data_IF_418422385854
#
_entry.id   IF_418422385854
#
_cell.length_a   1.000
_cell.length_b   1.000
_cell.length_c   1.000
_cell.angle_alpha   90.00
_cell.angle_beta   90.00
_cell.angle_gamma   90.00
#
_symmetry.space_group_name_H-M   'P 1'
#
loop_
_entity.id
_entity.type
_entity.pdbx_description
1 polymer ?
#
# COMPACT_ATOMS: atom_id res chain seq x y z
N UNK A 1 -26.22 0.04 21.54
CA UNK A 1 -24.97 0.05 20.57
C UNK A 1 -24.57 -1.00 19.31
N UNK A 2 -24.59 -2.05 19.83
CA UNK A 2 -24.66 -3.16 18.54
C UNK A 2 -25.29 -3.10 17.80
N UNK A 3 -26.66 -2.24 17.56
CA UNK A 3 -27.98 -2.79 16.13
C UNK A 3 -27.23 -1.75 15.52
N UNK A 4 -26.82 -0.40 15.78
CA UNK A 4 -25.97 0.42 14.57
C UNK A 4 -24.77 -0.38 13.82
N UNK A 5 -23.87 -0.95 14.07
CA UNK A 5 -23.16 -1.85 13.62
C UNK A 5 -23.59 -2.39 12.94
N UNK A 6 -24.82 -3.43 13.10
CA UNK A 6 -25.28 -4.84 12.45
C UNK A 6 -26.41 -4.06 11.58
N UNK A 7 -26.81 -2.84 11.16
CA UNK A 7 -27.62 -2.39 10.36
C UNK A 7 -26.91 -2.33 8.97
N UNK A 8 -25.21 -2.08 9.27
CA UNK A 8 -24.68 -1.83 7.50
C UNK A 8 -24.64 -3.04 7.04
N UNK A 9 -24.97 -3.17 6.46
CA UNK A 9 -25.29 -4.40 5.40
C UNK A 9 -24.60 -4.44 3.69
N UNK A 10 -23.60 -2.98 3.55
CA UNK A 10 -22.92 -2.32 3.11
C UNK A 10 -21.73 -2.38 2.95
N UNK A 11 -21.08 -2.61 4.06
CA UNK A 11 -19.27 -2.84 4.44
C UNK A 11 -19.36 -3.41 5.59
N UNK A 12 -19.81 -3.32 7.13
CA UNK A 12 -19.37 -4.31 8.08
C UNK A 12 -20.11 -5.52 8.01
N UNK A 13 -21.20 -5.91 7.72
CA UNK A 13 -21.68 -7.14 7.43
C UNK A 13 -21.82 -7.05 5.62
N UNK A 14 -20.90 -7.53 5.01
CA UNK A 14 -20.52 -7.58 3.58
C UNK A 14 -19.34 -8.49 3.54
N UNK A 15 -19.68 -9.13 2.24
CA UNK A 15 -17.89 -9.49 1.69
C UNK A 15 -16.81 -9.08 1.32
N UNK A 16 -17.29 -6.79 1.30
CA UNK A 16 -16.44 -5.90 0.57
C UNK A 16 -15.03 -6.00 1.49
N UNK A 17 -14.91 -6.37 2.69
CA UNK A 17 -13.10 -6.61 3.55
C UNK A 17 -12.78 -8.04 3.32
N UNK A 18 -13.67 -9.50 2.61
CA UNK A 18 -13.67 -10.61 3.14
C UNK A 18 -12.85 -11.17 1.94
N UNK A 19 -12.15 -10.60 0.93
CA UNK A 19 -11.19 -10.85 0.16
C UNK A 19 -10.05 -10.86 0.21
N UNK A 20 -9.18 -12.48 -0.02
CA UNK A 20 -7.68 -12.17 0.53
C UNK A 20 -7.01 -11.44 -0.25
N UNK A 21 -6.27 -10.36 -0.02
CA UNK A 21 -5.29 -9.42 -0.63
C UNK A 21 -4.21 -9.26 0.00
N UNK A 22 -3.25 -7.94 0.09
CA UNK A 22 -2.09 -7.26 0.46
C UNK A 22 -2.55 -6.77 1.88
N UNK A 23 -1.56 -6.06 2.13
CA UNK A 23 -1.97 -5.23 3.69
C UNK A 23 -3.08 -4.22 3.15
N UNK A 24 -3.66 -3.41 3.90
CA UNK A 24 -4.26 -2.33 3.75
C UNK A 24 -3.80 -0.96 4.43
N UNK A 25 -4.46 0.09 3.85
CA UNK A 25 -3.60 1.22 4.01
C UNK A 25 -4.67 2.22 4.08
N UNK A 26 -4.06 3.66 3.35
CA UNK A 26 -4.63 4.80 3.37
C UNK A 26 -4.64 5.95 5.13
N UNK A 27 -5.01 7.06 4.71
CA UNK A 27 -4.94 7.82 6.24
C UNK A 27 -6.20 7.50 6.91
N UNK A 28 -7.04 6.77 6.36
CA UNK A 28 -8.17 6.94 8.00
C UNK A 28 -7.52 5.15 8.55
N UNK A 29 -7.96 3.82 8.37
CA UNK A 29 -8.07 2.57 8.92
C UNK A 29 -6.58 2.84 10.03
N UNK A 30 -5.18 3.09 9.47
CA UNK A 30 -4.45 2.93 10.26
C UNK A 30 -3.92 3.81 11.55
N UNK A 31 -4.69 4.95 11.24
CA UNK A 31 -4.60 6.22 11.98
C UNK A 31 -5.59 5.85 13.18
N UNK A 32 -6.73 5.37 13.08
CA UNK A 32 -7.85 5.36 13.64
C UNK A 32 -7.90 4.30 14.44
N UNK A 33 -7.00 2.80 14.03
CA UNK A 33 -7.00 1.75 14.92
C UNK A 33 -5.39 2.32 16.20
N UNK A 34 -5.20 3.02 15.15
CA UNK A 34 -3.76 3.49 16.42
C UNK A 34 -4.51 4.53 17.47
N UNK A 35 -5.32 5.41 17.35
CA UNK A 35 -5.51 6.89 18.27
C UNK A 35 -6.47 5.76 19.01
N UNK A 36 -7.10 4.70 18.45
CA UNK A 36 -8.20 3.47 19.09
C UNK A 36 -7.02 2.83 20.41
N UNK A 37 -5.87 1.89 19.91
CA UNK A 37 -5.24 1.73 20.79
C UNK A 37 -4.64 1.96 22.16
N UNK A 38 -4.50 3.85 21.87
CA UNK A 38 -3.51 4.66 22.36
C UNK A 38 -4.89 5.15 23.85
N UNK A 39 -5.98 5.45 23.34
CA UNK A 39 -7.13 5.45 24.07
C UNK A 39 -7.22 4.42 24.74
N UNK A 40 -7.32 3.16 24.71
CA UNK A 40 -7.29 1.78 25.61
C UNK A 40 -6.33 2.05 26.21
N UNK A 41 -4.98 2.27 25.93
CA UNK A 41 -3.61 2.44 27.12
C UNK A 41 -3.90 2.85 28.14
N UNK A 42 -4.51 4.37 27.41
CA UNK A 42 -4.78 5.55 28.23
C UNK A 42 -5.83 5.01 29.85
N UNK A 43 -6.55 3.79 29.50
CA UNK A 43 -7.42 3.53 30.69
C UNK A 43 -6.97 2.30 31.12
N UNK A 44 -5.96 1.38 30.93
CA UNK A 44 -5.03 0.49 31.41
C UNK A 44 -5.95 -0.80 31.18
N UNK A 45 -6.55 -0.85 29.83
CA UNK A 45 -7.23 -2.24 29.23
C UNK A 45 -6.14 -2.17 28.19
N UNK A 46 -6.26 -3.84 27.93
CA UNK A 46 -6.02 -4.68 26.92
C UNK A 46 -7.12 -5.19 26.07
N UNK A 47 -6.63 -5.00 24.32
CA UNK A 47 -7.67 -5.25 23.15
C UNK A 47 -6.25 -6.38 22.89
N UNK A 48 -6.27 -7.47 22.65
CA UNK A 48 -5.74 -8.34 22.45
C UNK A 48 -5.54 -8.70 20.49
N UNK A 49 -6.35 -8.59 20.32
CA UNK A 49 -6.92 -8.37 19.11
C UNK A 49 -6.66 -7.52 18.40
N UNK A 50 -7.29 -6.06 18.86
CA UNK A 50 -7.13 -5.05 18.19
C UNK A 50 -6.00 -4.51 18.10
N UNK A 51 -5.13 -4.80 18.82
CA UNK A 51 -3.50 -4.69 19.32
C UNK A 51 -2.76 -5.21 18.10
N UNK A 52 -3.35 -6.44 17.65
CA UNK A 52 -2.30 -7.29 16.82
C UNK A 52 -2.81 -7.18 15.39
N UNK A 53 -3.60 -6.01 15.08
CA UNK A 53 -4.03 -6.34 13.33
C UNK A 53 -2.82 -5.43 13.20
N UNK A 54 -2.56 -4.43 13.04
CA UNK A 54 -1.26 -3.68 12.88
C UNK A 54 -0.22 -4.34 12.24
N UNK A 55 0.43 -5.41 13.15
CA UNK A 55 1.07 -5.93 13.61
C UNK A 55 1.20 -7.10 12.39
N UNK A 56 0.09 -7.73 12.29
CA UNK A 56 -0.57 -8.78 10.91
C UNK A 56 -0.30 -8.02 9.68
N UNK A 57 -0.72 -6.43 9.69
CA UNK A 57 -0.57 -6.21 8.92
C UNK A 57 0.99 -5.45 7.73
N UNK A 58 1.82 -5.51 8.70
CA UNK A 58 2.72 -5.44 8.38
C UNK A 58 3.78 -6.75 7.72
N UNK A 59 3.09 -8.01 8.61
CA UNK A 59 3.63 -8.68 8.14
C UNK A 59 3.33 -9.52 6.88
N UNK A 60 2.55 -8.88 6.35
CA UNK A 60 2.04 -8.94 4.76
C UNK A 60 2.93 -8.76 3.58
N UNK A 61 3.70 -6.58 4.28
CA UNK A 61 4.40 -6.31 4.02
C UNK A 61 5.68 -6.90 3.71
N UNK A 62 6.22 -7.87 4.99
CA UNK A 62 7.51 -8.13 5.37
C UNK A 62 7.27 -9.39 3.82
N UNK A 63 6.35 -10.01 4.30
CA UNK A 63 6.09 -11.26 3.51
C UNK A 63 6.45 -11.20 2.09
N UNK A 64 5.73 -10.01 1.59
CA UNK A 64 5.95 -10.19 0.20
C UNK A 64 7.31 -9.54 -0.53
N UNK A 65 7.90 -8.63 0.33
CA UNK A 65 9.26 -8.20 0.32
C UNK A 65 10.70 -9.29 0.13
N UNK A 66 10.62 -10.32 1.10
CA UNK A 66 11.06 -11.73 1.34
C UNK A 66 11.06 -11.74 -0.07
N UNK A 67 9.51 -12.91 -0.07
CA UNK A 67 9.26 -13.38 -1.69
C UNK A 67 9.75 -12.64 -2.53
N UNK A 68 9.76 -11.73 -3.06
CA UNK A 68 10.39 -10.97 -4.08
C UNK A 68 11.89 -11.20 -3.83
N UNK A 69 12.60 -10.97 -2.90
CA UNK A 69 14.15 -11.06 -3.11
C UNK A 69 14.51 -12.36 -3.17
N UNK A 70 13.73 -13.10 -2.71
CA UNK A 70 14.13 -14.80 -2.54
C UNK A 70 14.30 -14.96 -4.34
N UNK A 71 13.44 -14.30 -5.34
CA UNK A 71 14.20 -14.44 -6.56
C UNK A 71 14.97 -14.09 -6.87
N UNK A 72 16.09 -13.65 -6.27
CA UNK A 72 17.29 -13.49 -6.50
C UNK A 72 17.18 -11.99 -7.96
N UNK A 73 16.23 -11.67 -8.26
CA UNK A 73 16.22 -10.59 -9.84
C UNK A 73 16.60 -9.13 -8.63
N UNK A 74 17.31 -8.08 -9.24
CA UNK A 74 17.15 -6.99 -9.46
C UNK A 74 16.49 -6.01 -9.81
N UNK A 75 15.57 -6.31 -11.25
CA UNK A 75 15.00 -5.34 -11.76
C UNK A 75 13.46 -5.44 -11.59
N UNK A 76 12.95 -4.28 -10.63
CA UNK A 76 11.57 -5.13 -10.26
C UNK A 76 10.97 -3.85 -10.55
N UNK A 77 9.46 -3.94 -11.64
CA UNK A 77 8.66 -3.08 -11.75
C UNK A 77 7.15 -3.15 -10.96
N UNK A 78 6.68 -2.06 -10.48
CA UNK A 78 5.58 -2.03 -9.82
C UNK A 78 4.66 -1.53 -10.24
N UNK A 79 3.48 -2.26 -10.38
CA UNK A 79 2.00 -1.52 -10.84
C UNK A 79 1.12 -1.42 -10.13
N UNK A 80 0.99 0.51 -9.79
CA UNK A 80 0.47 0.69 -8.73
C UNK A 80 1.40 1.13 -7.18
N UNK A 81 0.72 2.74 -6.98
CA UNK A 81 1.25 3.09 -5.37
C UNK A 81 0.51 3.77 -4.71
N UNK A 82 -0.59 4.24 -5.15
CA UNK A 82 -1.68 4.50 -4.44
C UNK A 82 -2.36 3.12 -3.32
N UNK A 83 -2.47 3.41 -2.28
CA UNK A 83 -3.20 2.78 -1.63
C UNK A 83 -4.35 1.77 -1.93
N UNK A 84 -5.49 2.68 -3.03
CA UNK A 84 -6.30 2.02 -3.66
C UNK A 84 -6.15 3.21 -5.25
N UNK A 85 -7.13 2.29 -6.18
CA UNK A 85 -7.77 2.50 -7.21
C UNK A 85 -8.47 3.91 -7.65
N UNK A 86 -7.52 4.40 -8.21
CA UNK A 86 -8.47 6.19 -8.20
C UNK A 86 -8.54 6.91 -7.49
N UNK A 87 -7.44 7.06 -6.77
CA UNK A 87 -6.58 8.12 -5.63
C UNK A 87 -5.13 8.47 -6.33
N UNK A 88 -4.97 9.84 -5.65
CA UNK A 88 -3.35 10.30 -5.96
C UNK A 88 -2.68 9.83 -4.50
N UNK A 89 -3.67 10.05 -3.23
CA UNK A 89 -3.22 10.15 -1.94
C UNK A 89 -2.05 8.32 -1.64
N UNK A 90 -0.87 8.43 -1.32
CA UNK A 90 0.40 8.29 -0.94
C UNK A 90 0.76 7.92 0.53
N UNK A 91 -0.28 8.50 1.23
CA UNK A 91 -0.45 8.18 2.66
C UNK A 91 -0.35 7.08 3.12
N UNK A 92 0.03 6.68 3.94
CA UNK A 92 0.09 5.34 4.97
C UNK A 92 -0.43 3.82 3.91
N UNK A 93 0.34 4.18 2.25
CA UNK A 93 0.31 3.09 1.14
C UNK A 93 0.97 1.73 1.57
N UNK A 94 0.59 0.87 1.71
CA UNK A 94 1.80 -0.22 2.08
C UNK A 94 2.42 -0.58 0.61
N UNK A 95 2.23 -0.02 -0.78
CA UNK A 95 2.82 -0.26 -1.61
C UNK A 95 4.08 0.70 -1.35
N UNK A 96 4.06 1.87 -1.04
CA UNK A 96 4.97 3.26 -0.80
C UNK A 96 5.98 2.00 0.49
N UNK A 97 5.64 1.70 1.04
CA UNK A 97 6.38 0.87 2.31
C UNK A 97 7.20 -0.31 1.55
N UNK A 98 6.52 -0.91 0.75
CA UNK A 98 7.07 -2.20 -0.15
C UNK A 98 8.32 -1.69 -1.20
N UNK A 99 7.80 -0.68 -1.62
CA UNK A 99 8.69 -0.17 -2.67
C UNK A 99 10.22 0.26 -1.55
N UNK A 100 9.76 1.45 -0.65
CA UNK A 100 11.04 1.64 0.15
C UNK A 100 11.78 0.48 0.62
N UNK A 101 11.55 -0.92 1.16
CA UNK A 101 12.06 -2.00 1.49
C UNK A 101 13.25 -2.66 0.52
N UNK A 102 12.17 -2.53 -0.92
CA UNK A 102 12.93 -3.05 -1.81
C UNK A 102 14.03 -2.35 -2.66
N UNK A 103 13.74 -0.99 -2.36
CA UNK A 103 15.01 0.32 -2.68
C UNK A 103 16.05 -0.18 -1.78
N UNK A 104 16.17 -0.04 -0.40
CA UNK A 104 16.80 -0.52 0.54
C UNK A 104 17.88 -1.43 0.21
N UNK A 105 16.64 -2.74 -0.22
CA UNK A 105 18.01 -3.98 -0.15
C UNK A 105 19.05 -3.97 -2.08
N UNK A 106 18.31 -3.10 -2.17
CA UNK A 106 19.02 -2.02 -4.09
C UNK A 106 18.37 -3.29 -4.81
N UNK A 107 17.39 -3.13 -4.67
CA UNK A 107 16.36 -3.79 -5.98
C UNK A 107 16.23 -2.17 -6.91
N UNK A 108 16.60 -2.40 -8.06
CA UNK A 108 16.41 -1.14 -9.00
C UNK A 108 14.75 -0.77 -9.88
N UNK A 109 14.29 -0.34 -9.07
CA UNK A 109 12.75 -0.15 -9.23
C UNK A 109 12.06 0.66 -9.92
N UNK A 110 10.92 0.39 -11.30
CA UNK A 110 10.54 1.58 -11.97
C UNK A 110 8.89 1.06 -11.29
N UNK A 111 8.08 2.23 -11.48
CA UNK A 111 7.17 2.59 -10.65
C UNK A 111 6.27 2.98 -11.82
N UNK A 112 4.63 2.49 -12.10
CA UNK A 112 3.71 3.40 -12.79
C UNK A 112 2.77 2.71 -12.18
N UNK A 113 1.68 3.97 -11.68
CA UNK A 113 0.26 4.14 -11.27
C UNK A 113 -0.51 5.38 -11.99
N UNK A 114 -1.13 5.06 -12.49
CA UNK A 114 -2.48 5.65 -13.50
C UNK A 114 -2.70 6.89 -12.70
N UNK A 115 -3.00 6.93 -11.56
CA UNK A 115 -3.65 7.81 -10.44
C UNK A 115 -2.20 9.03 -10.03
N UNK A 116 -0.98 8.76 -10.19
CA UNK A 116 0.17 9.58 -9.20
C UNK A 116 1.08 9.66 -10.53
N UNK A 117 1.50 11.27 -10.57
CA UNK A 117 1.96 11.66 -11.48
C UNK A 117 3.01 12.83 -10.35
N UNK A 118 4.20 12.88 -10.43
CA UNK A 118 5.06 14.17 -9.83
C UNK A 118 4.64 15.10 -9.64
N UNK A 119 3.61 15.97 -11.26
CA UNK A 119 3.13 16.86 -11.32
C UNK A 119 1.85 17.70 -11.00
N UNK A 120 1.37 16.23 -10.03
CA UNK A 120 -0.38 16.48 -9.47
C UNK A 120 -0.03 16.86 -7.80
N UNK A 121 1.56 15.58 -7.69
CA UNK A 121 1.51 15.86 -5.98
C UNK A 121 1.67 16.71 -5.70
N UNK A 122 0.91 17.32 -4.57
CA UNK A 122 0.68 18.71 -4.24
C UNK A 122 0.74 18.73 -2.53
N UNK A 123 1.20 19.60 -1.90
CA UNK A 123 1.88 19.62 -0.50
C UNK A 123 1.84 18.75 0.57
N UNK A 124 1.10 18.59 1.31
CA UNK A 124 1.36 17.18 2.42
C UNK A 124 1.90 15.80 1.78
N UNK A 125 1.07 15.20 0.50
CA UNK A 125 0.78 14.13 -0.09
C UNK A 125 2.69 13.94 -0.61
N UNK A 126 2.86 14.84 -1.93
CA UNK A 126 4.33 15.51 -1.84
C UNK A 126 5.34 15.58 -1.18
N UNK A 127 5.23 16.35 0.11
CA UNK A 127 6.27 16.31 1.31
C UNK A 127 6.30 14.98 1.97
N UNK A 128 5.46 14.04 2.25
CA UNK A 128 5.59 12.25 2.54
C UNK A 128 6.19 11.50 1.73
N UNK A 129 6.12 11.61 0.66
CA UNK A 129 6.34 10.67 -0.58
C UNK A 129 8.12 11.07 -0.29
N UNK A 130 8.60 12.18 -0.78
CA UNK A 130 9.90 13.23 -0.79
C UNK A 130 10.58 12.35 0.25
N UNK A 131 9.66 12.81 1.55
CA UNK A 131 10.59 12.05 2.82
C UNK A 131 10.91 10.57 2.97
N UNK A 132 9.69 9.40 2.18
CA UNK A 132 9.93 7.97 2.47
C UNK A 132 10.93 7.56 1.72
N UNK A 133 10.15 8.27 0.09
CA UNK A 133 11.66 7.49 -0.86
C UNK A 133 12.22 8.78 -1.47
N UNK A 134 13.74 9.31 -0.60
CA UNK A 134 14.03 10.29 -1.70
C UNK A 134 13.99 9.72 -3.38
N UNK A 135 14.21 10.92 -4.10
CA UNK A 135 14.21 10.64 -5.48
C UNK A 135 13.12 9.79 -6.26
N UNK A 136 11.50 9.28 -5.58
CA UNK A 136 10.52 9.03 -6.00
C UNK A 136 10.38 9.43 -7.63
N UNK A 137 10.88 10.53 -7.99
CA UNK A 137 10.30 11.06 -9.11
C UNK A 137 11.09 10.83 -10.32
N UNK A 138 12.72 10.06 -9.99
CA UNK A 138 13.29 9.55 -11.24
C UNK A 138 12.61 7.77 -11.11
N UNK A 139 12.02 7.35 -10.19
CA UNK A 139 11.42 5.85 -10.52
C UNK A 139 10.27 5.57 -10.81
N UNK A 140 8.79 6.51 -10.99
CA UNK A 140 7.69 7.21 -11.51
C UNK A 140 7.70 7.12 -13.09
N UNK A 141 7.42 6.13 -13.68
CA UNK A 141 7.21 5.95 -15.21
C UNK A 141 6.17 6.15 -15.60
N UNK A 142 6.04 7.50 -16.70
CA UNK A 142 4.07 7.75 -17.74
C UNK A 142 3.94 6.71 -18.41
N UNK A 143 4.89 5.94 -18.78
CA UNK A 143 4.71 4.35 -19.79
C UNK A 143 4.69 3.06 -18.95
N UNK A 144 3.81 2.15 -18.88
CA UNK A 144 3.41 1.43 -18.37
C UNK A 144 4.42 0.13 -18.81
N UNK A 145 4.39 0.02 -20.29
CA UNK A 145 5.24 -0.60 -21.50
C UNK A 145 6.94 -0.64 -21.02
N UNK A 146 7.72 1.07 -20.80
CA UNK A 146 8.69 1.09 -20.27
C UNK A 146 9.08 0.81 -18.92
N UNK A 147 8.08 0.26 -17.89
CA UNK A 147 8.03 -0.48 -16.67
C UNK A 147 7.85 -1.90 -16.85
N UNK A 148 7.66 -2.66 -17.95
CA UNK A 148 7.29 -4.14 -18.13
C UNK A 148 8.27 -4.74 -18.71
N UNK A 149 8.99 -4.04 -19.88
CA UNK A 149 10.51 -4.09 -20.70
C UNK A 149 11.32 -3.81 -19.20
N UNK A 150 11.56 -3.12 -18.37
CA UNK A 150 12.74 -2.85 -17.84
C UNK A 150 12.45 -4.15 -16.78
N UNK A 151 11.59 -4.88 -16.05
CA UNK A 151 11.36 -5.65 -15.08
C UNK A 151 11.77 -7.14 -15.24
N UNK A 152 12.58 -7.50 -14.34
CA UNK A 152 12.44 -8.98 -14.18
C UNK A 152 11.09 -9.64 -13.22
N UNK A 153 10.78 -8.70 -12.27
CA UNK A 153 9.65 -9.38 -11.37
C UNK A 153 8.75 -8.03 -11.78
N UNK A 154 7.40 -8.18 -12.16
CA UNK A 154 6.21 -7.26 -12.21
C UNK A 154 5.55 -7.36 -10.61
N UNK A 155 5.46 -6.62 -9.43
CA UNK A 155 4.56 -6.51 -8.46
C UNK A 155 3.52 -5.65 -8.90
N UNK A 156 2.07 -6.35 -8.84
CA UNK A 156 1.16 -6.00 -8.93
C UNK A 156 0.00 -5.34 -7.38
N UNK A 157 0.11 -3.93 -7.83
CA UNK A 157 -0.41 -3.15 -6.52
C UNK A 157 -1.96 -2.81 -6.39
N UNK A 158 -2.29 -2.59 -7.43
CA UNK A 158 -3.20 -2.05 -8.18
C UNK A 158 -4.58 -3.51 -8.81
N UNK A 159 -5.77 -3.02 -8.67
CA UNK A 159 -6.98 -3.92 -9.62
C UNK A 159 -6.86 -3.29 -11.33
N UNK A 160 -6.66 -1.52 -10.96
CA UNK A 160 -6.84 -1.43 -12.14
C UNK A 160 -5.93 -1.43 -13.10
N UNK A 161 -4.63 -2.56 -13.27
CA UNK A 161 -3.79 -3.17 -14.39
C UNK A 161 -4.94 -4.13 -14.97
N UNK A 162 -5.55 -4.59 -14.46
CA UNK A 162 -6.56 -5.73 -15.06
C UNK A 162 -7.57 -5.27 -16.30
N UNK A 163 -7.73 -3.98 -16.20
CA UNK A 163 -8.45 -3.24 -17.48
C UNK A 163 -6.79 -3.20 -18.51
N UNK A 164 -5.84 -3.49 -18.05
CA UNK A 164 -4.74 -3.53 -19.58
C UNK A 164 -4.04 -4.52 -19.68
N UNK A 165 -4.17 -5.69 -18.72
CA UNK A 165 -4.05 -7.37 -19.15
C UNK A 165 -5.40 -7.96 -20.04
N UNK A 166 -4.43 -7.37 -21.38
CA UNK A 166 -5.34 -7.97 -22.48
C UNK A 166 -4.06 -8.08 -23.39
N UNK A 167 -3.43 -9.18 -23.18
CA UNK A 167 -2.49 -10.19 -24.10
C UNK A 167 -1.83 -11.30 -23.22
#
# INVERSE_FOLDING_TARGET
>A
MSDIFKSDTHLNISPVYLSPGFAFGGSCLPKDLRALIYRVKELDLKLPLLESILSSNNEHIERAAEAILCLGKRRVGVLGLSFKPGTDDLRESPMVELVKKLIAEGCDVRIWDENVSLGQLIGSNRQFIESTIPHIGTLLQTDLDAVVEHAEVLVVGTTAVSQYAIL
#
